data_IF_935486638047
#
_entry.id   IF_935486638047
#
_cell.length_a   1.000
_cell.length_b   1.000
_cell.length_c   1.000
_cell.angle_alpha   90.00
_cell.angle_beta   90.00
_cell.angle_gamma   90.00
#
_symmetry.space_group_name_H-M   'P 1'
#
loop_
_entity.id
_entity.type
_entity.pdbx_description
1 polymer ?
#
# COMPACT_ATOMS: atom_id res chain seq x y z
N UNK A 1 44.26 -31.87 5.98
CA UNK A 1 44.36 -29.63 5.81
C UNK A 1 42.96 -29.67 5.94
N UNK A 2 42.07 -29.35 6.65
CA UNK A 2 40.77 -29.00 6.58
C UNK A 2 40.41 -27.58 6.45
N UNK A 3 39.79 -27.13 5.66
CA UNK A 3 39.84 -25.84 5.17
C UNK A 3 38.28 -24.96 6.05
N UNK A 4 38.63 -24.76 6.98
CA UNK A 4 37.27 -24.16 7.92
C UNK A 4 36.44 -22.96 6.93
N UNK A 5 35.23 -23.42 6.23
CA UNK A 5 34.24 -22.51 5.33
C UNK A 5 34.00 -21.66 6.71
N UNK A 6 34.35 -21.31 7.53
CA UNK A 6 33.46 -19.61 8.10
C UNK A 6 33.07 -18.87 7.19
N UNK A 7 31.71 -19.43 6.87
CA UNK A 7 30.89 -18.13 6.16
C UNK A 7 30.64 -16.65 7.71
N UNK A 8 30.79 -15.51 6.72
CA UNK A 8 30.90 -14.61 7.73
C UNK A 8 29.60 -14.22 8.33
N UNK A 9 29.63 -14.32 10.09
CA UNK A 9 28.51 -14.19 10.49
C UNK A 9 27.80 -12.57 10.41
N UNK A 10 26.50 -12.91 9.95
CA UNK A 10 25.65 -11.69 9.77
C UNK A 10 25.29 -11.49 11.10
N UNK A 11 25.75 -9.95 11.38
CA UNK A 11 25.46 -8.98 12.17
C UNK A 11 23.80 -9.13 12.89
N UNK A 12 23.48 -9.51 13.84
CA UNK A 12 22.07 -10.33 14.43
C UNK A 12 21.56 -8.66 13.86
N UNK A 13 20.41 -9.13 13.63
CA UNK A 13 19.57 -7.58 13.09
C UNK A 13 19.04 -6.68 14.13
N UNK A 14 19.53 -5.17 14.06
CA UNK A 14 18.59 -4.95 15.81
C UNK A 14 17.05 -5.08 15.59
N UNK A 15 17.04 -5.66 16.75
CA UNK A 15 15.38 -5.95 17.32
C UNK A 15 14.66 -4.88 17.70
N UNK A 16 14.99 -3.72 17.10
CA UNK A 16 13.95 -2.29 17.44
C UNK A 16 12.85 -2.44 15.55
N UNK A 17 11.93 -2.02 15.98
CA UNK A 17 10.93 -1.63 14.87
C UNK A 17 12.02 -0.19 13.72
N UNK A 18 11.98 -0.31 13.12
CA UNK A 18 12.71 0.98 12.08
C UNK A 18 11.49 1.87 12.22
N UNK A 19 11.78 2.78 12.55
CA UNK A 19 10.80 4.38 12.84
C UNK A 19 10.88 5.01 11.22
N UNK A 20 11.75 4.74 10.38
CA UNK A 20 12.02 5.47 9.03
C UNK A 20 10.67 4.29 7.97
N UNK A 21 10.92 3.13 8.38
CA UNK A 21 9.72 2.09 7.76
C UNK A 21 8.10 2.95 7.97
N UNK A 22 8.04 2.56 9.48
CA UNK A 22 6.79 3.21 9.68
C UNK A 22 6.06 4.80 9.45
N UNK A 23 7.41 5.77 9.01
CA UNK A 23 7.64 6.71 8.40
C UNK A 23 7.34 6.63 6.84
N UNK A 24 7.85 6.30 6.23
CA UNK A 24 7.32 5.79 4.98
C UNK A 24 5.91 5.35 4.87
N UNK A 25 5.27 4.59 5.72
CA UNK A 25 4.03 3.83 5.63
C UNK A 25 2.87 4.87 5.69
N UNK A 26 3.74 5.74 6.98
CA UNK A 26 2.36 7.05 7.49
C UNK A 26 2.47 7.74 6.00
N UNK A 27 3.60 8.20 5.09
CA UNK A 27 3.30 9.25 4.04
C UNK A 27 2.99 8.71 3.20
N UNK A 28 2.66 7.22 2.63
CA UNK A 28 2.03 6.39 1.43
C UNK A 28 0.93 6.58 1.94
N UNK A 29 0.30 6.74 3.33
CA UNK A 29 -0.97 6.17 3.72
C UNK A 29 -1.85 7.82 3.63
N UNK A 30 -1.16 9.02 3.72
CA UNK A 30 -1.50 10.05 3.66
C UNK A 30 -1.42 10.31 2.12
N UNK A 31 -0.48 10.14 1.55
CA UNK A 31 -0.60 10.17 -0.12
C UNK A 31 -1.98 9.63 -0.30
N UNK A 32 -2.01 8.06 -0.03
CA UNK A 32 -3.27 7.15 -0.59
C UNK A 32 -4.65 8.16 -0.47
N UNK A 33 -4.48 8.84 0.63
CA UNK A 33 -5.82 9.84 1.08
C UNK A 33 -6.26 10.73 0.28
N UNK A 34 -5.27 11.81 0.09
CA UNK A 34 -5.35 12.75 -0.91
C UNK A 34 -5.56 12.26 -2.55
N UNK A 35 -4.78 11.19 -2.61
CA UNK A 35 -4.88 11.20 -4.07
C UNK A 35 -6.05 10.41 -4.61
N UNK A 36 -6.93 10.48 -3.76
CA UNK A 36 -8.28 9.48 -3.83
C UNK A 36 -9.48 10.76 -3.66
N UNK A 37 -9.06 11.87 -3.83
CA UNK A 37 -9.97 13.47 -3.61
C UNK A 37 -9.71 14.34 -4.83
N UNK A 38 -10.55 14.19 -6.01
CA UNK A 38 -10.55 14.44 -7.19
C UNK A 38 -10.63 16.40 -6.53
N UNK A 39 -9.55 16.69 -7.32
CA UNK A 39 -9.40 18.48 -7.60
C UNK A 39 -8.27 18.33 -6.00
N UNK A 40 -7.54 17.80 -5.58
CA UNK A 40 -7.13 17.90 -4.41
C UNK A 40 -5.99 18.63 -4.90
N UNK A 41 -5.09 18.98 -4.18
CA UNK A 41 -3.78 20.39 -4.64
C UNK A 41 -2.90 19.48 -4.31
N UNK A 42 -2.52 18.64 -3.10
CA UNK A 42 -1.40 17.72 -2.69
C UNK A 42 -1.52 16.45 -3.41
N UNK A 43 -2.01 16.05 -4.03
CA UNK A 43 -2.02 15.33 -5.22
C UNK A 43 -1.49 15.22 -6.52
N UNK A 44 -1.73 16.42 -6.66
CA UNK A 44 -0.75 17.70 -8.01
C UNK A 44 1.23 16.88 -7.37
N UNK A 45 1.50 16.75 -6.46
CA UNK A 45 2.72 16.99 -6.30
C UNK A 45 3.13 15.18 -5.71
N UNK A 46 2.37 14.54 -5.52
CA UNK A 46 2.47 13.24 -5.43
C UNK A 46 3.13 12.34 -6.15
N UNK A 47 3.38 10.95 -6.06
CA UNK A 47 4.33 9.93 -6.57
C UNK A 47 3.61 9.90 -8.20
N UNK A 48 2.00 9.87 -7.98
CA UNK A 48 1.63 9.46 -9.49
C UNK A 48 1.53 10.50 -10.10
N UNK A 49 1.85 11.92 -9.98
CA UNK A 49 1.77 12.99 -10.90
C UNK A 49 3.59 13.08 -11.95
N UNK A 50 4.31 12.16 -11.81
CA UNK A 50 5.45 11.92 -11.93
C UNK A 50 6.14 10.83 -11.81
N UNK A 51 5.98 9.88 -11.42
CA UNK A 51 6.21 8.56 -11.87
C UNK A 51 5.56 7.74 -12.57
N UNK A 52 5.76 6.75 -12.71
CA UNK A 52 4.80 5.82 -13.27
C UNK A 52 4.19 4.54 -12.66
N UNK A 53 4.78 4.35 -11.16
CA UNK A 53 4.41 3.55 -10.12
C UNK A 53 3.39 5.21 -9.52
N UNK A 54 2.92 4.34 -8.35
CA UNK A 54 2.28 5.42 -7.17
C UNK A 54 1.93 4.87 -6.01
N UNK A 55 1.49 5.23 -5.09
CA UNK A 55 1.44 4.86 -3.31
C UNK A 55 1.37 3.42 -3.01
N UNK A 56 0.51 2.84 -4.58
CA UNK A 56 0.59 1.36 -4.11
C UNK A 56 1.66 0.61 -4.16
N UNK A 57 2.52 0.40 -4.89
CA UNK A 57 3.59 -0.04 -5.25
C UNK A 57 4.28 -0.05 -3.62
N UNK A 58 4.37 1.36 -3.22
CA UNK A 58 5.53 1.24 -2.30
C UNK A 58 4.95 0.63 -1.23
N UNK A 59 3.54 1.03 -1.04
CA UNK A 59 2.95 0.38 0.17
C UNK A 59 2.47 -1.21 0.29
N UNK A 60 2.80 -2.00 -0.73
CA UNK A 60 2.89 -3.27 -0.82
C UNK A 60 3.83 -3.33 -0.83
N UNK A 61 5.26 -3.16 -1.31
CA UNK A 61 6.94 -3.64 -1.01
C UNK A 61 7.05 -3.32 0.15
N UNK A 62 6.57 -1.88 1.31
CA UNK A 62 6.54 -1.89 2.84
C UNK A 62 5.77 -2.51 3.39
N UNK A 63 4.43 -3.02 3.26
CA UNK A 63 3.82 -4.66 3.43
C UNK A 63 4.88 -5.46 3.63
N UNK A 64 5.07 -6.03 2.61
CA UNK A 64 5.74 -6.93 2.80
C UNK A 64 7.25 -7.28 3.67
N UNK A 65 7.96 -5.54 3.82
CA UNK A 65 9.04 -5.45 4.12
C UNK A 65 8.81 -5.88 5.88
N UNK A 66 7.88 -5.21 5.93
CA UNK A 66 7.31 -5.14 7.69
C UNK A 66 6.21 -6.52 7.63
N UNK A 67 5.79 -7.24 6.97
CA UNK A 67 5.42 -8.99 7.28
C UNK A 67 6.58 -9.28 7.61
N UNK A 68 7.53 -9.34 7.19
CA UNK A 68 9.04 -10.39 7.00
C UNK A 68 9.48 -9.90 8.46
N UNK A 69 9.34 -8.65 8.13
CA UNK A 69 10.11 -7.46 9.93
C UNK A 69 9.50 -8.51 11.53
N UNK A 70 8.06 -8.69 11.18
CA UNK A 70 7.28 -9.05 12.24
C UNK A 70 7.27 -10.44 12.29
N UNK A 71 7.33 -11.38 11.54
CA UNK A 71 7.26 -12.89 10.89
C UNK A 71 8.55 -13.08 11.73
N UNK A 72 9.72 -12.73 11.61
CA UNK A 72 11.17 -12.98 12.06
C UNK A 72 11.36 -12.64 13.64
N UNK A 73 10.70 -11.63 13.95
CA UNK A 73 11.01 -11.53 15.36
C UNK A 73 10.22 -12.05 16.17
N UNK A 74 9.12 -12.53 15.37
CA UNK A 74 7.61 -13.24 16.75
C UNK A 74 8.35 -14.74 16.58
N UNK A 75 9.06 -15.24 15.30
CA UNK A 75 9.39 -16.73 15.01
C UNK A 75 10.94 -16.64 16.26
N UNK A 76 11.99 -16.21 15.97
CA UNK A 76 13.16 -15.88 16.94
C UNK A 76 12.82 -15.70 18.55
N UNK A 77 11.60 -14.94 18.71
CA UNK A 77 10.86 -14.77 20.56
C UNK A 77 10.18 -15.80 20.69
N UNK A 78 9.43 -16.37 20.09
CA UNK A 78 8.44 -17.40 20.27
C UNK A 78 8.32 -18.50 19.66
N UNK A 79 9.19 -18.68 18.81
CA UNK A 79 8.50 -19.65 17.43
C UNK A 79 7.92 -19.64 16.40
N UNK A 80 8.29 -20.50 15.45
CA UNK A 80 7.77 -20.26 14.46
C UNK A 80 6.09 -20.78 13.99
N UNK A 81 5.37 -21.48 14.97
CA UNK A 81 4.26 -21.84 14.86
C UNK A 81 3.29 -20.66 15.84
N UNK A 82 4.23 -20.02 16.38
CA UNK A 82 3.14 -18.70 17.07
C UNK A 82 3.12 -17.62 15.90
N UNK A 83 4.47 -17.64 15.42
CA UNK A 83 4.26 -16.78 14.35
C UNK A 83 3.38 -17.09 13.29
N UNK A 84 3.08 -18.19 12.58
CA UNK A 84 2.19 -18.44 11.67
C UNK A 84 0.76 -18.53 12.08
N UNK A 85 0.26 -18.94 13.50
CA UNK A 85 -0.82 -18.40 14.16
C UNK A 85 -1.18 -16.91 14.57
N UNK A 86 -0.08 -16.34 14.55
CA UNK A 86 -0.31 -14.84 14.05
C UNK A 86 -0.63 -14.25 13.17
N UNK A 87 0.28 -14.67 11.96
CA UNK A 87 -0.37 -14.26 10.38
C UNK A 87 -1.62 -14.61 9.90
N UNK A 88 -1.79 -15.86 10.35
CA UNK A 88 -3.50 -16.36 10.30
C UNK A 88 -4.28 -15.10 10.71
N UNK A 89 -4.55 -14.96 12.14
CA UNK A 89 -5.15 -13.77 12.61
C UNK A 89 -5.39 -12.53 12.05
N UNK A 90 -3.77 -12.36 11.66
CA UNK A 90 -4.05 -10.82 10.60
C UNK A 90 -4.46 -10.93 9.59
N UNK A 91 -4.56 -11.93 8.68
CA UNK A 91 -5.67 -12.62 7.30
C UNK A 91 -6.68 -12.10 8.11
N UNK A 92 -7.40 -13.15 9.13
CA UNK A 92 -9.04 -12.69 9.67
C UNK A 92 -9.22 -10.71 10.26
N UNK A 93 -7.86 -10.22 10.68
CA UNK A 93 -7.85 -8.87 10.54
C UNK A 93 -8.22 -7.98 9.39
N UNK A 94 -7.90 -8.18 8.44
CA UNK A 94 -7.40 -7.70 7.45
C UNK A 94 -8.52 -8.02 6.51
N UNK A 95 -9.13 -9.46 6.80
CA UNK A 95 -10.35 -9.41 6.44
C UNK A 95 -12.02 -9.03 6.79
N UNK A 96 -12.05 -8.63 7.79
CA UNK A 96 -12.73 -7.71 8.48
C UNK A 96 -12.57 -6.41 8.26
N UNK A 97 -11.39 -5.69 8.28
CA UNK A 97 -11.07 -4.80 8.06
C UNK A 97 -11.83 -4.10 6.51
N UNK A 98 -11.21 -5.42 5.45
CA UNK A 98 -12.44 -5.43 4.36
C UNK A 98 -13.51 -5.27 4.30
N UNK A 99 -14.29 -6.06 5.25
CA UNK A 99 -15.85 -6.00 5.25
C UNK A 99 -16.21 -4.45 6.03
N UNK A 100 -15.88 -3.85 7.00
CA UNK A 100 -15.92 -2.87 7.55
C UNK A 100 -15.87 -1.64 6.52
N UNK A 101 -14.29 -1.56 6.04
CA UNK A 101 -14.48 -0.69 5.01
C UNK A 101 -15.64 -0.58 3.58
N UNK A 102 -16.25 -1.46 3.33
CA UNK A 102 -16.89 -2.26 2.33
C UNK A 102 -18.25 -1.44 2.84
N UNK A 103 -18.40 -1.77 3.97
CA UNK A 103 -20.06 -1.26 4.70
C UNK A 103 -19.53 0.06 4.93
N UNK A 104 -18.17 0.63 5.43
CA UNK A 104 -18.28 2.07 5.71
C UNK A 104 -18.76 2.77 4.33
N UNK A 105 -18.37 2.37 2.93
CA UNK A 105 -18.55 2.98 1.96
C UNK A 105 -19.79 2.99 1.28
N UNK A 106 -20.55 1.31 1.43
CA UNK A 106 -22.14 1.66 0.99
C UNK A 106 -22.90 2.95 2.32
N UNK A 107 -22.87 2.71 3.47
CA UNK A 107 -23.22 3.66 4.34
C UNK A 107 -22.79 5.36 3.84
N UNK A 108 -21.49 5.77 3.73
CA UNK A 108 -21.58 7.08 2.93
C UNK A 108 -21.90 7.23 1.96
N UNK A 109 -21.71 6.56 0.56
CA UNK A 109 -22.95 6.41 -0.72
C UNK A 109 -24.09 6.40 -0.41
N UNK A 110 -25.20 5.77 0.60
CA UNK A 110 -26.48 5.86 0.48
C UNK A 110 -26.35 7.23 1.40
N UNK A 111 -25.93 7.67 2.50
CA UNK A 111 -26.06 9.18 2.68
C UNK A 111 -26.43 10.31 2.19
N UNK A 112 -24.51 10.39 1.07
CA UNK A 112 -24.48 11.18 0.07
C UNK A 112 -25.78 11.13 -0.88
N UNK A 113 -25.97 9.94 -1.18
CA UNK A 113 -27.41 9.89 -2.31
C UNK A 113 -28.12 10.66 -1.57
N UNK A 114 -28.63 10.32 -0.53
CA UNK A 114 -29.85 10.85 0.20
C UNK A 114 -30.11 12.39 0.12
N UNK A 115 -28.83 12.71 0.07
CA UNK A 115 -28.93 14.22 -0.05
C UNK A 115 -28.54 14.98 -1.51
N UNK A 116 -28.71 14.46 -2.42
CA UNK A 116 -28.46 14.72 -3.40
C UNK A 116 -26.80 14.89 -4.36
N UNK A 117 -26.10 14.35 -3.88
CA UNK A 117 -24.77 14.44 -3.58
C UNK A 117 -23.97 13.06 -5.17
N UNK A 118 -23.72 13.98 -5.95
CA UNK A 118 -23.04 12.96 -6.85
C UNK A 118 -21.92 13.11 -6.91
N UNK A 119 -20.72 11.75 -6.35
CA UNK A 119 -19.81 11.52 -6.47
C UNK A 119 -19.08 10.50 -7.56
N UNK A 120 -18.04 10.94 -8.58
CA UNK A 120 -17.50 10.66 -9.76
C UNK A 120 -16.66 9.63 -9.30
N UNK A 121 -16.12 9.02 -8.33
CA UNK A 121 -15.73 8.05 -7.40
C UNK A 121 -16.61 7.11 -6.74
N UNK A 122 -17.37 7.63 -6.50
CA UNK A 122 -18.51 5.92 -6.13
C UNK A 122 -19.15 5.52 -7.40
N UNK A 123 -18.52 4.04 -7.51
CA UNK A 123 -19.23 3.45 -7.88
C UNK A 123 -20.72 2.97 -7.23
N UNK A 124 -21.77 3.99 -7.92
CA UNK A 124 -22.97 3.92 -7.61
C UNK A 124 -23.59 3.24 -7.97
N UNK A 125 -23.20 2.59 -9.38
CA UNK A 125 -23.54 0.72 -9.94
C UNK A 125 -23.77 -0.22 -8.14
N UNK A 126 -22.33 -0.28 -8.10
CA UNK A 126 -22.41 -1.39 -7.02
C UNK A 126 -23.36 -0.64 -5.86
N UNK A 127 -23.61 0.31 -5.30
CA UNK A 127 -24.75 0.48 -4.59
C UNK A 127 -26.48 0.14 -4.49
N UNK A 128 -26.61 0.27 -6.58
CA UNK A 128 -27.91 -0.04 -6.74
C UNK A 128 -27.77 -1.32 -6.79
N UNK A 129 -26.61 -2.27 -7.47
CA UNK A 129 -27.10 -3.36 -7.42
C UNK A 129 -27.22 -4.09 -6.36
N UNK A 130 -26.52 -3.75 -5.20
CA UNK A 130 -26.76 -4.39 -3.72
C UNK A 130 -28.00 -4.32 -3.40
N UNK A 131 -28.95 -3.13 -3.89
CA UNK A 131 -30.45 -2.64 -3.26
C UNK A 131 -31.09 -3.97 -3.96
N UNK A 132 -30.69 -3.97 -5.49
CA UNK A 132 -31.83 -4.94 -6.19
C UNK A 132 -31.10 -6.24 -5.63
N UNK A 133 -30.67 -6.71 -5.61
CA UNK A 133 -29.86 -8.15 -4.94
C UNK A 133 -28.95 -8.65 -3.92
N UNK A 134 -29.65 -7.74 -2.81
CA UNK A 134 -28.49 -7.82 -1.18
C UNK A 134 -28.19 -8.65 -1.07
N UNK A 135 -28.97 -10.09 -1.02
CA UNK A 135 -28.36 -11.37 -0.89
C UNK A 135 -27.03 -11.68 -1.66
N UNK A 136 -27.44 -11.75 -2.99
CA UNK A 136 -26.03 -12.28 -3.86
C UNK A 136 -25.18 -11.28 -4.27
N UNK A 137 -25.40 -9.97 -3.74
CA UNK A 137 -24.39 -8.93 -3.00
C UNK A 137 -23.50 -8.86 -1.91
N UNK A 138 -24.03 -9.38 -1.22
CA UNK A 138 -23.38 -9.68 0.48
C UNK A 138 -22.60 -10.61 0.18
N UNK A 139 -22.97 -12.33 -0.68
CA UNK A 139 -22.53 -13.45 -0.75
C UNK A 139 -20.89 -13.25 -1.38
N UNK A 140 -21.46 -12.25 -2.72
CA UNK A 140 -20.12 -11.75 -3.68
C UNK A 140 -19.14 -11.06 -3.00
N UNK A 141 -19.70 -9.81 -2.09
CA UNK A 141 -18.67 -9.54 -0.88
C UNK A 141 -18.21 -10.20 -0.24
N UNK A 142 -18.66 -11.46 0.34
CA UNK A 142 -17.32 -12.42 1.56
C UNK A 142 -16.75 -13.08 0.60
N UNK A 143 -17.44 -13.51 -0.47
CA UNK A 143 -16.08 -13.75 -1.97
C UNK A 143 -15.27 -13.64 -2.02
N UNK A 144 -15.20 -11.88 -1.89
CA UNK A 144 -13.71 -11.20 -2.73
C UNK A 144 -14.58 -11.21 -4.29
N UNK A 145 -15.78 -11.61 -4.56
CA UNK A 145 -16.45 -11.33 -6.36
C UNK A 145 -16.70 -9.72 -6.57
N UNK A 146 -16.94 -8.86 -5.34
CA UNK A 146 -17.30 -7.74 -5.34
C UNK A 146 -16.40 -6.85 -4.76
N UNK A 147 -15.59 -5.87 -4.73
CA UNK A 147 -14.21 -5.44 -4.18
C UNK A 147 -14.91 -3.91 -4.21
N UNK A 148 -15.58 -3.21 -3.93
CA UNK A 148 -15.58 -1.67 -3.53
C UNK A 148 -14.55 -0.77 -4.15
N UNK A 149 -14.38 0.15 -4.88
CA UNK A 149 -13.43 0.81 -5.49
C UNK A 149 -12.15 1.39 -4.52
N UNK A 150 -12.55 1.85 -2.95
CA UNK A 150 -10.88 1.51 -2.37
C UNK A 150 -11.13 0.98 -0.95
N UNK A 151 -11.77 -0.32 -1.07
CA UNK A 151 -11.99 -1.52 -0.71
C UNK A 151 -10.87 -2.60 -1.26
N UNK A 152 -10.73 -2.36 -2.48
CA UNK A 152 -9.99 -3.54 -3.36
C UNK A 152 -8.70 -4.24 -2.85
N UNK A 153 -8.03 -2.67 -2.54
CA UNK A 153 -6.50 -3.78 -2.12
C UNK A 153 -6.70 -4.68 -0.75
N UNK A 154 -7.53 -4.77 -0.31
CA UNK A 154 -7.41 -5.42 1.20
C UNK A 154 -7.81 -6.75 1.16
N UNK A 155 -8.76 -7.76 0.03
CA UNK A 155 -8.54 -8.90 -0.39
C UNK A 155 -6.96 -9.18 -0.68
N UNK A 156 -6.22 -8.71 -1.31
CA UNK A 156 -4.91 -9.07 -2.15
C UNK A 156 -4.01 -9.34 -0.68
N UNK A 157 -4.30 -8.26 0.44
CA UNK A 157 -3.61 -8.20 1.86
C UNK A 157 -4.12 -9.79 2.46
N UNK A 158 -5.03 -9.71 2.63
CA UNK A 158 -5.71 -11.25 2.84
C UNK A 158 -4.43 -11.96 2.73
N UNK A 159 -4.71 -12.71 1.27
CA UNK A 159 -4.30 -13.43 0.10
C UNK A 159 -2.54 -13.46 1.27
N UNK A 160 -1.53 -12.20 1.10
CA UNK A 160 -0.38 -12.04 1.41
C UNK A 160 0.03 -12.16 2.77
N UNK A 161 -0.77 -12.37 3.88
CA UNK A 161 -0.68 -12.56 5.33
C UNK A 161 -0.88 -13.85 5.22
N UNK A 162 -1.20 -14.32 4.35
CA UNK A 162 -1.38 -16.13 4.90
C UNK A 162 -0.42 -16.56 4.05
N UNK A 163 0.11 -16.30 2.80
CA UNK A 163 1.14 -16.54 1.92
C UNK A 163 2.87 -16.35 3.17
N UNK A 164 2.59 -15.16 3.84
CA UNK A 164 3.79 -14.64 4.73
C UNK A 164 4.31 -15.88 5.36
N UNK A 165 3.83 -17.01 6.04
CA UNK A 165 4.55 -17.89 7.25
C UNK A 165 5.46 -18.74 5.71
N UNK A 166 5.19 -18.88 4.16
CA UNK A 166 6.16 -19.71 3.32
C UNK A 166 6.91 -18.67 2.92
N UNK A 167 6.93 -17.36 2.32
CA UNK A 167 7.05 -16.14 1.53
C UNK A 167 8.44 -16.14 2.43
N UNK A 168 8.44 -15.85 4.01
CA UNK A 168 9.70 -15.46 4.97
C UNK A 168 10.48 -16.43 4.99
N UNK A 169 10.79 -18.15 5.51
CA UNK A 169 11.55 -19.08 5.34
C UNK A 169 12.10 -19.06 4.31
N UNK A 170 11.69 -18.85 3.16
CA UNK A 170 11.52 -19.20 1.19
C UNK A 170 12.89 -17.87 1.15
N UNK A 171 12.56 -16.62 1.78
CA UNK A 171 13.45 -15.39 1.30
C UNK A 171 14.33 -15.60 2.30
N UNK A 172 14.70 -16.32 3.39
CA UNK A 172 16.13 -16.57 3.94
C UNK A 172 16.80 -17.78 3.41
N UNK A 173 16.21 -18.98 3.11
CA UNK A 173 17.18 -20.29 3.02
C UNK A 173 17.58 -19.99 1.57
N UNK A 174 16.27 -19.75 0.62
CA UNK A 174 16.63 -19.84 -0.71
C UNK A 174 16.49 -18.11 -1.53
N UNK A 175 16.46 -17.23 -1.41
CA UNK A 175 15.77 -15.98 -1.87
C UNK A 175 15.83 -16.00 -3.51
N UNK A 176 16.93 -17.01 -3.97
CA UNK A 176 17.00 -17.04 -5.76
C UNK A 176 16.01 -17.69 -6.10
N UNK A 177 15.36 -18.58 -5.70
CA UNK A 177 14.24 -19.72 -6.09
C UNK A 177 12.97 -18.73 -6.19
N UNK A 178 12.84 -18.08 -4.32
CA UNK A 178 11.56 -17.24 -4.71
C UNK A 178 11.55 -16.38 -5.44
N UNK A 179 12.40 -15.67 -5.75
CA UNK A 179 12.60 -14.83 -6.58
C UNK A 179 11.75 -15.54 -8.45
N UNK A 180 12.45 -16.18 -8.14
CA UNK A 180 12.48 -16.55 -9.56
C UNK A 180 11.07 -16.97 -9.87
N UNK A 181 10.60 -17.85 -9.28
CA UNK A 181 9.05 -18.22 -8.97
C UNK A 181 7.80 -16.96 -8.31
N UNK A 182 8.22 -16.05 -8.43
CA UNK A 182 7.60 -14.94 -7.71
C UNK A 182 7.78 -14.28 -9.55
N UNK A 183 8.85 -13.91 -9.56
CA UNK A 183 8.93 -12.98 -11.21
C UNK A 183 8.06 -14.27 -12.05
N UNK A 184 8.22 -15.51 -12.25
CA UNK A 184 7.17 -16.40 -13.00
C UNK A 184 5.57 -16.25 -12.62
N UNK A 185 5.24 -16.60 -12.04
CA UNK A 185 4.18 -15.70 -11.28
C UNK A 185 3.77 -14.58 -11.87
N UNK A 186 4.91 -13.34 -11.82
CA UNK A 186 4.12 -11.94 -12.10
C UNK A 186 4.18 -11.98 -13.66
N UNK A 187 5.11 -12.49 -14.43
CA UNK A 187 5.25 -13.23 -16.36
C UNK A 187 3.59 -13.67 -16.69
N UNK A 188 3.21 -14.70 -15.83
CA UNK A 188 2.03 -15.21 -16.16
C UNK A 188 0.60 -14.51 -15.66
N UNK A 189 0.94 -13.68 -14.60
CA UNK A 189 -0.14 -12.69 -14.03
C UNK A 189 -1.62 -12.74 -14.69
N UNK A 190 -1.52 -12.32 -15.66
CA UNK A 190 -2.74 -11.99 -17.07
C UNK A 190 -3.74 -12.93 -17.13
N UNK A 191 -2.47 -14.49 -17.51
CA UNK A 191 -3.26 -15.32 -17.69
C UNK A 191 -4.20 -16.16 -16.01
N UNK A 192 -3.67 -16.29 -15.23
CA UNK A 192 -4.07 -16.47 -13.73
C UNK A 192 -4.76 -16.06 -13.53
N UNK A 193 -5.22 -14.41 -13.64
CA UNK A 193 -5.69 -13.50 -12.96
C UNK A 193 -7.28 -13.49 -13.67
N UNK A 194 -6.95 -13.70 -15.15
CA UNK A 194 -8.71 -14.19 -15.89
C UNK A 194 -8.84 -15.67 -15.52
N UNK A 195 -8.15 -16.65 -15.36
CA UNK A 195 -8.99 -17.77 -14.80
C UNK A 195 -9.30 -18.54 -13.67
N UNK A 196 -8.35 -17.60 -12.82
CA UNK A 196 -8.68 -18.17 -11.25
C UNK A 196 -9.25 -16.61 -10.46
N UNK A 197 -9.56 -15.51 -11.26
CA UNK A 197 -10.14 -14.57 -10.34
C UNK A 197 -11.50 -13.98 -10.55
N UNK A 198 -11.15 -13.86 -12.28
CA UNK A 198 -12.24 -13.00 -12.66
C UNK A 198 -13.23 -13.89 -13.01
N UNK A 199 -14.38 -13.26 -13.07
CA UNK A 199 -15.70 -13.47 -13.48
C UNK A 199 -16.23 -12.59 -14.69
N UNK A 200 -17.47 -12.88 -15.40
CA UNK A 200 -17.93 -12.23 -16.60
C UNK A 200 -18.72 -10.81 -16.26
N UNK A 201 -18.86 -10.92 -14.82
CA UNK A 201 -19.79 -9.62 -14.28
C UNK A 201 -18.53 -8.37 -13.54
N UNK A 202 -17.42 -9.33 -12.73
CA UNK A 202 -16.52 -8.65 -11.45
C UNK A 202 -14.75 -8.90 -12.19
N UNK A 203 -14.23 -8.08 -12.56
CA UNK A 203 -12.52 -8.17 -12.69
C UNK A 203 -11.77 -7.67 -11.20
N UNK A 204 -10.61 -8.35 -11.05
CA UNK A 204 -10.01 -7.75 -9.64
C UNK A 204 -9.04 -6.66 -9.81
N UNK A 205 -9.64 -5.32 -8.90
CA UNK A 205 -8.86 -4.85 -9.36
C UNK A 205 -7.35 -4.60 -9.49
N UNK A 206 -6.61 -5.24 -8.11
CA UNK A 206 -5.34 -5.90 -7.70
C UNK A 206 -5.46 -7.22 -8.26
N UNK A 207 -4.39 -7.46 -8.92
CA UNK A 207 -4.02 -8.97 -9.66
C UNK A 207 -3.05 -9.49 -8.37
N UNK A 208 -3.73 -10.39 -7.51
CA UNK A 208 -2.60 -10.93 -6.90
C UNK A 208 -1.24 -11.18 -7.33
N UNK A 209 -1.77 -12.15 -8.29
CA UNK A 209 -0.74 -13.03 -8.79
C UNK A 209 0.63 -11.74 -9.55
N UNK A 210 0.51 -10.67 -9.69
CA UNK A 210 1.11 -10.03 -10.05
C UNK A 210 1.66 -9.00 -9.14
N UNK A 211 1.05 -7.99 -8.02
CA UNK A 211 1.32 -7.52 -7.14
C UNK A 211 1.85 -8.54 -5.57
N UNK A 212 2.09 -9.65 -5.98
CA UNK A 212 2.58 -10.49 -4.89
C UNK A 212 4.46 -9.88 -5.32
N UNK A 213 4.72 -9.68 -6.65
CA UNK A 213 6.18 -9.59 -6.91
C UNK A 213 6.30 -8.02 -5.95
N UNK A 214 5.46 -7.45 -5.53
CA UNK A 214 6.45 -5.91 -4.87
C UNK A 214 6.27 -6.42 -3.17
N UNK A 215 5.32 -7.51 -3.04
CA UNK A 215 5.54 -7.80 -1.18
C UNK A 215 6.34 -8.88 -1.29
N UNK A 216 6.80 -10.12 -2.17
CA UNK A 216 7.92 -10.69 -2.25
C UNK A 216 9.25 -9.65 -2.52
N UNK A 217 9.49 -8.64 -2.65
CA UNK A 217 10.61 -7.62 -3.03
C UNK A 217 10.81 -7.23 -1.62
N UNK A 218 9.84 -6.65 -1.07
CA UNK A 218 9.56 -5.93 0.35
C UNK A 218 10.39 -6.71 1.20
N UNK A 219 9.78 -8.63 1.24
CA UNK A 219 10.21 -9.26 2.28
C UNK A 219 11.64 -9.86 1.96
N UNK A 220 12.12 -9.71 1.27
CA UNK A 220 13.64 -10.24 -0.04
C UNK A 220 15.23 -9.01 0.69
N UNK A 221 14.01 -7.46 0.42
CA UNK A 221 15.35 -6.89 0.93
C UNK A 221 15.32 -6.75 2.50
N UNK A 222 14.06 -7.11 3.04
CA UNK A 222 14.41 -7.24 4.61
C UNK A 222 14.91 -8.20 4.88
N UNK A 223 15.14 -9.54 4.49
CA UNK A 223 16.01 -10.97 4.71
C UNK A 223 17.23 -10.92 4.41
N UNK A 224 17.49 -10.07 3.11
CA UNK A 224 18.61 -10.04 2.44
C UNK A 224 19.17 -9.09 2.33
N UNK A 225 20.61 -8.55 2.52
CA UNK A 225 21.22 -7.16 2.16
C UNK A 225 21.65 -7.18 0.98
N UNK A 226 20.41 -6.73 0.06
CA UNK A 226 20.67 -6.89 -1.52
C UNK A 226 21.03 -5.34 -1.46
N UNK A 227 20.55 -4.46 -0.90
CA UNK A 227 21.00 -3.10 -1.58
C UNK A 227 22.48 -3.03 -0.87
N UNK A 228 22.82 -3.28 0.01
CA UNK A 228 24.24 -3.56 0.98
C UNK A 228 25.27 -3.70 0.25
N UNK A 229 24.68 -5.12 -0.63
CA UNK A 229 25.82 -5.61 -1.51
C UNK A 229 25.92 -4.80 -2.90
N UNK A 230 24.71 -4.35 -3.55
CA UNK A 230 25.05 -3.58 -4.99
C UNK A 230 25.70 -2.36 -4.90
N UNK A 231 25.21 -1.79 -3.56
CA UNK A 231 25.75 -0.08 -3.70
C UNK A 231 27.11 -0.35 -3.04
N UNK A 232 27.83 -1.29 -2.43
CA UNK A 232 29.09 -1.32 -1.60
C UNK A 232 30.06 -1.80 -3.42
N UNK A 233 29.67 -2.34 -3.77
CA UNK A 233 30.57 -2.78 -5.44
C UNK A 233 30.99 -1.24 -5.97
N UNK A 234 31.86 -1.38 -7.31
CA UNK A 234 32.09 -0.07 -7.85
C UNK A 234 30.72 0.41 -9.00
N UNK A 235 29.96 -0.63 -9.20
CA UNK A 235 28.99 0.07 -10.02
C UNK A 235 27.45 0.60 -9.38
N UNK A 236 27.97 0.71 -7.68
CA UNK A 236 26.43 1.46 -6.89
C UNK A 236 26.22 2.96 -7.19
N UNK A 237 27.25 3.54 -7.74
CA UNK A 237 26.90 4.78 -7.88
C UNK A 237 26.62 4.74 -9.71
N UNK A 238 26.63 3.97 -10.58
CA UNK A 238 25.87 3.45 -12.01
C UNK A 238 24.63 2.98 -11.69
N UNK A 239 24.61 2.72 -10.75
CA UNK A 239 22.64 2.37 -10.30
C UNK A 239 22.28 3.71 -10.16
N UNK A 240 22.64 4.57 -9.25
CA UNK A 240 22.17 5.42 -8.78
C UNK A 240 22.10 6.59 -9.72
N UNK A 241 23.16 6.19 -11.19
CA UNK A 241 23.06 8.13 -12.42
C UNK A 241 21.50 6.77 -13.09
N UNK A 242 21.56 5.34 -13.34
CA UNK A 242 20.07 4.75 -13.76
C UNK A 242 19.68 5.11 -13.11
N UNK A 243 19.23 5.30 -12.00
CA UNK A 243 17.98 5.48 -10.71
C UNK A 243 17.21 6.72 -11.32
N UNK A 244 18.28 7.88 -11.10
CA UNK A 244 18.37 9.42 -11.96
C UNK A 244 17.68 9.45 -12.75
N UNK A 245 18.05 8.77 -13.96
CA UNK A 245 17.71 9.05 -14.94
C UNK A 245 16.70 8.36 -15.55
N UNK A 246 16.14 7.55 -14.72
CA UNK A 246 14.84 6.44 -15.16
C UNK A 246 13.56 7.35 -14.45
N UNK A 247 13.97 8.00 -12.76
CA UNK A 247 12.57 8.83 -12.29
C UNK A 247 12.94 10.46 -13.01
N UNK A 248 13.92 10.89 -14.22
CA UNK A 248 13.63 11.86 -15.02
C UNK A 248 12.99 11.73 -16.14
N UNK A 249 13.34 10.79 -16.80
CA UNK A 249 12.36 9.78 -17.71
C UNK A 249 11.09 9.87 -17.53
N UNK A 250 10.79 9.06 -16.35
CA UNK A 250 9.28 8.87 -15.82
C UNK A 250 8.40 10.44 -15.52
N UNK A 251 9.24 11.73 -15.18
CA UNK A 251 8.90 12.80 -14.92
C UNK A 251 8.48 13.51 -16.02
N UNK A 252 9.45 13.76 -17.29
CA UNK A 252 9.58 14.24 -18.67
C UNK A 252 8.33 13.62 -19.28
N UNK A 253 8.34 12.15 -19.03
CA UNK A 253 6.69 11.44 -19.80
C UNK A 253 5.75 12.30 -19.17
N UNK A 254 5.39 12.41 -17.63
CA UNK A 254 4.23 12.45 -17.28
C UNK A 254 3.81 14.06 -17.22
N UNK A 255 4.95 14.54 -17.32
CA UNK A 255 4.52 16.00 -16.84
C UNK A 255 5.01 16.87 -18.51
N UNK A 256 4.89 16.48 -19.86
CA UNK A 256 5.39 17.05 -20.87
C UNK A 256 4.78 16.54 -21.90
N UNK A 257 4.70 14.80 -22.01
CA UNK A 257 4.34 14.43 -23.24
C UNK A 257 2.91 14.32 -23.91
N UNK A 258 2.09 14.80 -23.11
CA UNK A 258 0.67 15.27 -23.14
C UNK A 258 -0.08 13.40 -23.36
N UNK A 259 0.99 12.51 -23.70
CA UNK A 259 0.11 11.18 -24.12
C UNK A 259 -0.38 10.42 -22.78
N UNK A 260 -1.63 10.12 -23.55
CA UNK A 260 -2.60 9.86 -22.14
C UNK A 260 -2.25 7.90 -22.01
N UNK A 261 -1.91 7.83 -20.62
CA UNK A 261 -1.40 6.36 -20.00
C UNK A 261 -2.45 5.50 -19.96
N UNK A 262 -2.77 4.43 -20.72
CA UNK A 262 -3.66 3.46 -19.94
C UNK A 262 -3.72 2.85 -18.78
N UNK A 263 -3.87 3.81 -17.88
CA UNK A 263 -3.91 3.57 -16.41
C UNK A 263 -4.29 2.53 -15.76
N UNK A 264 -5.76 2.11 -16.10
CA UNK A 264 -6.37 0.86 -15.36
C UNK A 264 -5.75 -0.64 -15.47
N UNK A 265 -5.19 -0.84 -16.85
CA UNK A 265 -4.74 -1.75 -17.50
C UNK A 265 -3.43 -2.10 -16.69
N UNK A 266 -2.65 -1.28 -16.94
CA UNK A 266 -1.19 -1.08 -16.18
C UNK A 266 -1.18 -1.12 -14.75
N UNK A 267 -2.11 -0.82 -14.05
CA UNK A 267 -2.00 -0.88 -12.62
C UNK A 267 -2.19 -2.50 -12.02
N UNK A 268 -3.55 -2.92 -12.65
CA UNK A 268 -4.43 -4.14 -12.28
C UNK A 268 -2.85 -5.29 -12.04
N UNK A 269 -2.28 -5.59 -13.48
CA UNK A 269 -1.60 -6.12 -13.40
C UNK A 269 -0.04 -6.23 -13.62
N UNK A 270 0.13 -4.72 -12.85
CA UNK A 270 1.80 -3.96 -12.45
C UNK A 270 2.45 -4.21 -13.77
N UNK A 271 2.02 -3.58 -14.56
CA UNK A 271 3.10 -3.53 -15.84
C UNK A 271 4.61 -3.24 -15.57
N UNK A 272 5.42 -3.69 -16.08
CA UNK A 272 7.11 -3.30 -15.98
C UNK A 272 7.32 -1.59 -15.92
N UNK A 273 6.91 -1.08 -16.79
CA UNK A 273 6.73 0.21 -16.96
C UNK A 273 6.82 0.54 -14.98
N UNK A 274 5.72 -0.06 -14.58
CA UNK A 274 5.76 0.69 -12.94
C UNK A 274 6.68 0.10 -12.18
N UNK A 275 6.52 -1.23 -12.45
CA UNK A 275 7.87 -2.17 -11.34
C UNK A 275 9.31 -1.30 -11.63
N UNK A 276 9.71 -0.91 -12.78
CA UNK A 276 11.21 0.16 -13.25
C UNK A 276 10.92 1.42 -12.54
N UNK A 277 9.89 1.78 -12.63
CA UNK A 277 9.90 2.78 -11.72
C UNK A 277 9.79 3.15 -10.52
N UNK A 278 9.21 2.03 -9.67
CA UNK A 278 9.35 1.74 -8.80
C UNK A 278 10.93 1.51 -7.89
N UNK A 279 11.38 0.42 -9.02
CA UNK A 279 12.69 -0.03 -8.22
C UNK A 279 13.62 1.09 -8.03
N UNK A 280 13.74 2.13 -9.25
CA UNK A 280 14.23 3.20 -9.07
C UNK A 280 14.38 4.22 -8.03
N UNK A 281 13.03 4.62 -7.86
CA UNK A 281 12.40 5.52 -6.84
C UNK A 281 13.24 4.68 -5.00
N UNK A 282 12.89 3.55 -4.93
CA UNK A 282 13.26 2.81 -3.63
C UNK A 282 14.90 2.55 -3.83
N UNK A 283 15.49 2.80 -4.83
CA UNK A 283 16.85 2.71 -4.57
C UNK A 283 17.55 3.95 -4.31
N UNK A 284 16.89 5.23 -5.11
CA UNK A 284 16.81 6.79 -4.31
C UNK A 284 16.77 6.57 -3.14
N UNK A 285 15.61 6.19 -2.44
CA UNK A 285 15.45 6.25 -0.97
C UNK A 285 15.92 5.84 -0.24
N UNK A 286 16.76 4.03 -0.75
CA UNK A 286 17.61 3.51 0.15
C UNK A 286 18.92 4.76 0.39
N UNK A 287 19.85 5.21 -0.99
CA UNK A 287 20.84 6.28 -1.21
C UNK A 287 20.22 7.22 0.25
N UNK A 288 19.29 7.59 0.36
CA UNK A 288 18.67 8.90 1.04
C UNK A 288 18.59 8.06 2.10
N UNK A 289 18.35 7.27 2.63
CA UNK A 289 18.62 6.76 4.20
C UNK A 289 19.54 6.42 4.63
N UNK A 290 20.67 5.85 4.13
CA UNK A 290 21.75 5.80 3.99
C UNK A 290 22.22 7.07 4.87
N UNK A 291 22.45 8.43 4.82
CA UNK A 291 22.42 9.91 5.19
C UNK A 291 22.15 9.91 5.83
N UNK A 292 21.57 9.40 6.88
CA UNK A 292 20.80 9.56 8.07
C UNK A 292 19.51 10.71 8.28
N UNK A 293 19.05 11.13 7.54
CA UNK A 293 18.43 12.65 7.19
C UNK A 293 16.98 12.36 7.39
N UNK A 294 16.53 10.59 7.35
CA UNK A 294 15.38 10.13 7.04
C UNK A 294 14.95 9.97 8.66
N UNK A 295 16.10 9.29 9.65
CA UNK A 295 15.76 8.79 11.03
C UNK A 295 15.61 9.82 11.89
N UNK A 296 16.26 11.64 11.04
CA UNK A 296 16.10 12.69 11.92
C UNK A 296 14.38 13.14 11.78
N UNK A 297 14.32 13.21 10.55
CA UNK A 297 12.99 13.90 10.09
C UNK A 297 11.84 12.39 10.93
N UNK A 298 11.57 11.59 10.72
CA UNK A 298 11.07 10.51 11.20
C UNK A 298 11.01 11.03 12.63
N UNK A 299 11.61 11.51 13.99
CA UNK A 299 11.79 11.56 14.95
C UNK A 299 10.95 13.10 15.40
N UNK A 300 10.90 13.96 14.39
CA UNK A 300 10.47 15.16 14.36
C UNK A 300 9.08 15.11 13.87
N UNK A 301 8.80 14.11 13.13
CA UNK A 301 7.35 13.98 12.59
C UNK A 301 6.40 12.79 13.43
N UNK A 302 6.38 12.97 14.39
CA UNK A 302 5.99 11.59 15.35
C UNK A 302 4.43 11.64 14.66
N UNK A 303 3.49 12.32 14.68
CA UNK A 303 2.18 12.47 14.05
C UNK A 303 2.18 11.16 12.67
N UNK A 304 3.21 11.79 11.68
CA UNK A 304 3.23 10.40 10.50
C UNK A 304 3.43 8.97 11.18
N UNK A 305 4.41 9.14 11.44
CA UNK A 305 5.01 7.58 11.93
C UNK A 305 3.70 6.95 12.97
N UNK A 306 2.71 7.77 13.84
CA UNK A 306 1.63 7.14 14.30
C UNK A 306 0.79 6.42 13.80
N UNK A 307 0.62 7.65 12.36
CA UNK A 307 -0.30 7.15 10.62
C UNK A 307 0.19 6.00 10.19
N UNK A 308 1.80 5.55 10.11
CA UNK A 308 2.57 4.20 9.79
C UNK A 308 2.32 2.83 11.04
N UNK A 309 2.22 3.50 11.76
CA UNK A 309 2.00 2.66 12.88
C UNK A 309 0.92 1.60 12.97
N UNK A 310 -0.24 3.21 12.55
CA UNK A 310 -1.44 2.51 13.04
C UNK A 310 -2.51 1.94 11.25
N UNK A 311 -1.67 1.67 10.28
CA UNK A 311 -2.08 1.77 8.83
C UNK A 311 -3.26 1.35 8.63
N UNK A 312 -3.35 0.29 9.48
CA UNK A 312 -5.17 -0.72 8.95
C UNK A 312 -6.11 0.60 9.50
N UNK A 313 -5.77 0.74 10.33
CA UNK A 313 -7.48 1.62 10.43
C UNK A 313 -7.39 3.15 10.03
N UNK A 314 -6.02 4.03 10.25
CA UNK A 314 -6.10 4.97 9.01
C UNK A 314 -6.43 4.45 7.61
N UNK A 315 -6.15 3.33 7.25
CA UNK A 315 -6.69 3.44 5.92
C UNK A 315 -8.32 2.92 5.63
N UNK A 316 -8.64 2.34 6.95
CA UNK A 316 -10.00 2.07 6.85
C UNK A 316 -11.34 3.46 7.04
N UNK A 317 -10.36 4.64 8.06
CA UNK A 317 -11.00 5.78 8.25
C UNK A 317 -10.46 6.79 7.28
N UNK A 318 -9.47 6.80 6.11
CA UNK A 318 -8.98 7.57 5.33
C UNK A 318 -9.58 6.94 4.30
N UNK A 319 -10.27 6.11 3.92
CA UNK A 319 -11.11 5.40 2.88
C UNK A 319 -12.26 6.53 2.77
N UNK A 320 -12.65 6.48 3.98
CA UNK A 320 -14.72 7.30 4.01
C UNK A 320 -14.40 8.54 4.14
N UNK A 321 -13.12 8.82 4.67
CA UNK A 321 -12.64 10.63 4.34
C UNK A 321 -12.47 11.33 3.04
N UNK A 322 -11.58 10.40 2.26
CA UNK A 322 -11.63 10.45 1.00
C UNK A 322 -13.07 10.86 0.07
N UNK A 323 -13.44 9.25 0.19
CA UNK A 323 -14.80 9.35 -0.66
C UNK A 323 -16.04 10.75 -0.53
N UNK A 324 -15.69 11.29 0.90
CA UNK A 324 -17.01 11.89 1.53
C UNK A 324 -16.32 13.53 1.04
N UNK A 325 -14.80 13.66 0.66
CA UNK A 325 -14.38 14.78 0.75
C UNK A 325 -14.46 15.14 -0.73
N UNK A 326 -14.12 14.34 -1.41
CA UNK A 326 -14.30 14.06 -2.95
C UNK A 326 -15.66 14.36 -3.63
N UNK A 327 -16.50 13.68 -2.80
CA UNK A 327 -18.11 14.05 -3.17
C UNK A 327 -18.58 15.47 -2.68
N UNK A 328 -18.35 16.01 -1.72
CA UNK A 328 -18.49 17.16 -1.80
C UNK A 328 -17.67 18.34 -2.23
N UNK A 329 -16.46 17.86 -2.93
CA UNK A 329 -15.38 18.87 -3.82
C UNK A 329 -16.01 18.87 -5.02
N UNK A 330 -16.85 17.94 -5.94
CA UNK A 330 -17.57 17.40 -6.89
C UNK A 330 -18.79 18.69 -6.84
N UNK A 331 -19.09 18.62 -5.80
CA UNK A 331 -20.57 19.57 -5.57
C UNK A 331 -20.26 21.01 -5.46
N UNK A 332 -19.40 21.17 -4.94
CA UNK A 332 -18.48 22.29 -4.38
C UNK A 332 -18.09 23.05 -5.95
N UNK A 333 -17.26 22.43 -6.24
CA UNK A 333 -16.69 22.64 -7.77
C UNK A 333 -17.69 23.24 -8.90
N UNK A 334 -19.19 22.90 -9.00
CA UNK A 334 -19.91 23.14 -9.56
C UNK A 334 -20.60 24.72 -9.53
N UNK A 335 -20.37 25.02 -8.10
CA UNK A 335 -20.83 26.47 -7.76
C UNK A 335 -19.65 27.60 -8.28
N UNK A 336 -20.09 28.59 -8.71
CA UNK A 336 -19.34 29.83 -8.92
C UNK A 336 -18.85 31.11 -8.03
N UNK A 337 -18.97 30.69 -6.49
CA UNK A 337 -18.98 30.91 -5.70
C UNK A 337 -17.17 30.83 -4.77
N UNK A 338 -17.12 29.17 -5.20
CA UNK A 338 -15.70 28.80 -4.64
C UNK A 338 -14.59 28.91 -5.62
N UNK A 339 -13.17 29.37 -5.35
CA UNK A 339 -12.26 28.91 -6.05
C UNK A 339 -11.69 27.62 -5.99
N UNK A 340 -11.58 26.72 -7.21
CA UNK A 340 -11.41 25.08 -7.27
C UNK A 340 -9.58 25.37 -6.43
N UNK A 341 -8.68 25.96 -6.42
CA UNK A 341 -7.35 25.82 -5.76
C UNK A 341 -7.89 26.13 -4.49
N UNK A 342 -8.71 26.98 -3.76
CA UNK A 342 -8.75 27.28 -2.80
C UNK A 342 -9.96 26.17 -1.60
N UNK A 343 -10.60 25.26 -2.37
CA UNK A 343 -11.69 24.54 -1.73
C UNK A 343 -10.63 23.07 -2.16
N UNK A 344 -9.95 22.90 -2.89
CA UNK A 344 -8.56 21.79 -3.18
C UNK A 344 -7.76 21.77 -1.76
N UNK A 345 -7.16 22.81 -1.46
CA UNK A 345 -6.31 23.13 -0.13
C UNK A 345 -7.24 22.73 1.05
N UNK A 346 -8.56 23.49 1.16
CA UNK A 346 -9.12 22.89 1.82
C UNK A 346 -9.85 21.35 2.63
N UNK A 347 -10.02 20.86 1.20
CA UNK A 347 -10.20 19.50 1.52
C UNK A 347 -8.86 18.94 2.06
N UNK A 348 -7.82 18.99 1.17
CA UNK A 348 -6.51 18.41 1.79
C UNK A 348 -5.83 18.71 3.05
N UNK A 349 -6.18 19.63 3.89
CA UNK A 349 -6.06 20.11 5.44
C UNK A 349 -6.71 19.41 5.81
N UNK A 350 -8.16 19.36 5.89
CA UNK A 350 -9.42 18.10 6.50
C UNK A 350 -8.77 16.89 6.61
N UNK A 351 -8.13 16.49 4.89
CA UNK A 351 -7.95 14.97 5.30
C UNK A 351 -7.12 14.60 6.11
N UNK A 352 -5.73 15.85 5.57
CA UNK A 352 -4.69 15.03 6.37
C UNK A 352 -4.63 15.50 7.99
N UNK A 353 -5.35 16.49 8.12
CA UNK A 353 -5.78 17.15 9.78
C UNK A 353 -6.71 16.05 10.61
N UNK A 354 -7.35 15.31 9.84
CA UNK A 354 -8.49 14.07 10.49
C UNK A 354 -7.61 12.64 10.72
N UNK A 355 -7.11 12.21 9.93
CA UNK A 355 -6.32 11.57 9.80
C UNK A 355 -4.81 11.48 11.13
N UNK A 356 -3.94 12.38 10.90
CA UNK A 356 -2.89 12.85 11.95
C UNK A 356 -3.59 12.87 13.45
N UNK A 357 -4.83 13.27 13.34
CA UNK A 357 -5.32 13.31 14.96
C UNK A 357 -6.01 12.17 15.14
N UNK A 358 -6.00 11.47 14.34
CA UNK A 358 -6.78 9.98 14.72
C UNK A 358 -5.50 9.03 15.18
N UNK A 359 -4.76 9.26 14.16
CA UNK A 359 -3.67 8.60 14.64
C UNK A 359 -2.95 8.79 15.60
N UNK A 360 -2.81 10.14 16.05
CA UNK A 360 -1.95 11.04 17.84
C UNK A 360 -2.95 10.56 18.48
N UNK A 361 -4.19 9.87 18.88
CA UNK A 361 -5.41 9.95 19.83
C UNK A 361 -5.01 8.48 20.23
N UNK A 362 -4.60 8.22 20.17
CA UNK A 362 -4.75 6.46 20.42
C UNK A 362 -3.72 6.01 21.89
N UNK A 363 -3.76 7.23 22.90
CA UNK A 363 -3.97 7.48 24.48
C UNK A 363 -4.86 6.82 24.90
N UNK A 364 -6.07 7.58 23.68
CA UNK A 364 -7.71 7.81 24.57
C UNK A 364 -8.03 6.00 24.26
N UNK A 365 -7.94 5.41 23.19
CA UNK A 365 -8.24 3.77 22.53
C UNK A 365 -7.71 2.68 23.68
N UNK A 366 -6.41 2.82 23.88
CA UNK A 366 -5.69 2.20 24.90
C UNK A 366 -6.40 2.29 26.37
N UNK A 367 -6.80 3.48 26.99
CA UNK A 367 -7.65 3.80 28.30
C UNK A 367 -8.72 2.92 28.26
N UNK A 368 -9.60 2.88 26.87
CA UNK A 368 -11.12 2.19 26.85
C UNK A 368 -11.11 0.68 26.47
N UNK A 369 -10.00 0.09 26.48
CA UNK A 369 -9.21 -1.39 26.48
C UNK A 369 -8.67 -1.88 27.77
N UNK A 370 -8.60 -1.15 28.36
CA UNK A 370 -8.19 -1.60 30.31
C UNK A 370 -9.39 -1.27 30.89
N UNK A 371 -10.78 -1.01 30.58
CA UNK A 371 -11.85 -1.52 31.48
C UNK A 371 -11.43 -3.43 31.72
N UNK A 372 -11.35 -3.15 32.91
CA UNK A 372 -11.04 -4.74 33.79
C UNK A 372 -12.73 -5.51 33.74
N UNK A 373 -12.81 -6.54 33.08
CA UNK A 373 -13.81 -7.61 33.11
C UNK A 373 -13.96 -7.94 34.72
#
# INVERSE_FOLDING_TARGET
MALSDARPAVPPARSGRLIEIDFFRGIVLLMIVVDHIGGSMISKITLHSYALCDAAEVFVFLGGFAAASAFVAMSERHGTDVARRRFLRRAVQIYRAFLATTTLMLVVSAVLDHFGIESPNLALDDVSVMLATPLTGLIEVLTFQRQPYLASVLPMYVLFALATPAIVPLARRWPVWLFAGSLASWLASRWLGAELLDTPSFKWSFNPFAWQLMFVLGALVRCQPIYRSLAARPGGAVLTGIALGVVAVCAYYKLFSGLPLPEGLLKRDLAWSRVISFLAIAWLMADLMRLGWVGKLARVVQPVVAVGQRGLVCYVVGTAISLTLDSLLHRAALSPHFSPIGIGFAADAIALGCLLTLASSGGWWQRLRRVPA
#
